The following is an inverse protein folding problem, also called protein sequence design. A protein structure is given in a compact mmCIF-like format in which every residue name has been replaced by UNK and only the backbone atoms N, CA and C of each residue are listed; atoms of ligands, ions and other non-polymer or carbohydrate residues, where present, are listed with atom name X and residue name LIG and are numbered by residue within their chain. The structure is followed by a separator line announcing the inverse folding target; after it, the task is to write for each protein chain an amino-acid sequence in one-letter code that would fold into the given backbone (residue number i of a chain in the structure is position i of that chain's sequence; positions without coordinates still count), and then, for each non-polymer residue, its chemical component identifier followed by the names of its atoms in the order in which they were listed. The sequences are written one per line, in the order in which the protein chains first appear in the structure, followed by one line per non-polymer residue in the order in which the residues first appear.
data_IF_520910692287
#
_entry.id   IF_520910692287
#
_cell.length_a   1.000
_cell.length_b   1.000
_cell.length_c   1.000
_cell.angle_alpha   90.00
_cell.angle_beta   90.00
_cell.angle_gamma   90.00
#
_symmetry.space_group_name_H-M   'P 1'
#
loop_
_entity.id
_entity.type
_entity.pdbx_description
1 polymer ?
#
# COMPACT_ATOMS: atom_id res chain seq x y z
N UNK A 1 -13.26 2.39 -26.68
CA UNK A 1 -13.96 2.74 -25.47
C UNK A 1 -14.79 1.75 -24.77
N UNK A 2 -15.80 1.26 -25.39
CA UNK A 2 -16.74 0.29 -24.32
C UNK A 2 -15.57 -1.13 -23.81
N UNK A 3 -14.36 -1.59 -24.55
CA UNK A 3 -13.29 -2.18 -24.07
C UNK A 3 -12.83 -2.55 -23.04
N UNK A 4 -12.32 -0.96 -22.96
CA UNK A 4 -11.39 -0.57 -22.37
C UNK A 4 -12.42 -0.06 -20.67
N UNK A 5 -13.76 0.12 -21.18
CA UNK A 5 -14.16 0.38 -19.87
C UNK A 5 -14.36 -0.70 -19.09
N UNK A 6 -15.14 -1.71 -19.86
CA UNK A 6 -15.34 -3.18 -19.06
C UNK A 6 -13.88 -3.68 -18.18
N UNK A 7 -13.01 -3.74 -19.04
CA UNK A 7 -11.37 -4.17 -18.23
C UNK A 7 -11.59 -3.40 -17.11
N UNK A 8 -11.44 -2.01 -17.35
CA UNK A 8 -11.21 -1.39 -16.38
C UNK A 8 -12.21 -1.31 -15.27
N UNK A 9 -13.56 -1.93 -15.26
CA UNK A 9 -14.61 -1.92 -14.30
C UNK A 9 -14.75 -3.28 -13.32
N UNK A 10 -13.87 -4.17 -14.25
CA UNK A 10 -13.52 -5.37 -13.79
C UNK A 10 -12.42 -5.89 -12.99
N UNK A 11 -11.36 -4.45 -13.22
CA UNK A 11 -10.03 -4.55 -12.39
C UNK A 11 -10.52 -4.15 -11.29
N UNK A 12 -11.80 -2.91 -11.23
CA UNK A 12 -11.78 -2.29 -10.00
C UNK A 12 -12.90 -3.06 -9.20
N UNK A 13 -13.59 -3.90 -9.80
CA UNK A 13 -14.62 -4.93 -8.89
C UNK A 13 -13.62 -5.75 -8.41
N UNK A 14 -12.30 -6.54 -9.25
CA UNK A 14 -11.36 -7.35 -8.25
C UNK A 14 -10.85 -6.46 -6.66
N UNK A 15 -10.56 -5.08 -6.75
CA UNK A 15 -10.45 -4.59 -6.06
C UNK A 15 -11.38 -4.51 -5.09
N UNK A 16 -12.45 -3.91 -5.64
CA UNK A 16 -13.73 -4.07 -4.87
C UNK A 16 -14.01 -5.17 -3.60
N UNK A 17 -14.25 -6.60 -4.34
CA UNK A 17 -14.14 -7.71 -3.76
C UNK A 17 -13.13 -7.90 -2.62
N UNK A 18 -11.70 -7.75 -2.96
CA UNK A 18 -10.57 -8.12 -2.15
C UNK A 18 -10.80 -7.10 -0.75
N UNK A 19 -10.91 -5.76 -0.80
CA UNK A 19 -10.50 -4.67 0.27
C UNK A 19 -11.73 -4.67 0.48
N UNK A 20 -13.10 -5.04 0.35
CA UNK A 20 -14.65 -5.08 0.51
C UNK A 20 -14.59 -3.73 0.79
N UNK A 21 -14.40 -2.49 -0.38
CA UNK A 21 -14.37 -1.45 -0.31
C UNK A 21 -15.07 -0.94 -1.49
N UNK A 22 -16.55 -0.66 -2.34
CA UNK A 22 -16.83 -0.62 -3.20
C UNK A 22 -17.02 0.90 -3.83
N UNK A 23 -17.11 1.96 -2.77
CA UNK A 23 -16.81 3.65 -3.15
C UNK A 23 -15.61 3.55 -3.79
N UNK A 24 -14.40 3.60 -2.92
CA UNK A 24 -13.07 3.70 -3.13
C UNK A 24 -12.43 2.62 -4.24
N UNK A 25 -12.76 1.67 -4.51
CA UNK A 25 -12.68 0.83 -5.69
C UNK A 25 -13.41 1.19 -7.26
N UNK A 26 -14.29 1.68 -6.65
CA UNK A 26 -14.78 2.80 -7.99
C UNK A 26 -13.83 4.02 -8.29
N UNK A 27 -13.55 5.01 -7.28
CA UNK A 27 -13.21 5.96 -7.57
C UNK A 27 -11.99 6.15 -8.16
N UNK A 28 -10.94 4.69 -7.88
CA UNK A 28 -9.78 3.98 -8.07
C UNK A 28 -9.54 3.54 -9.73
N UNK A 29 -10.89 3.31 -10.13
CA UNK A 29 -11.33 2.96 -11.42
C UNK A 29 -11.30 4.05 -11.93
N UNK A 30 -11.35 4.66 -11.67
CA UNK A 30 -12.36 6.45 -13.14
C UNK A 30 -10.70 6.92 -12.55
N UNK A 31 -10.57 7.41 -11.46
CA UNK A 31 -9.28 8.16 -11.78
C UNK A 31 -7.49 7.77 -11.93
N UNK A 32 -7.35 6.72 -12.04
CA UNK A 32 -6.17 5.46 -11.78
C UNK A 32 -6.58 4.74 -13.25
N UNK A 33 -7.26 4.03 -13.36
CA UNK A 33 -7.43 3.56 -14.71
C UNK A 33 -8.35 4.12 -16.13
N UNK A 34 -9.28 4.68 -15.71
CA UNK A 34 -9.84 5.42 -16.86
C UNK A 34 -9.55 6.60 -17.20
N UNK A 35 -9.03 7.73 -16.34
CA UNK A 35 -8.54 8.66 -15.98
C UNK A 35 -9.94 9.81 -16.55
N UNK A 36 -11.10 9.22 -16.44
CA UNK A 36 -12.55 9.72 -17.42
C UNK A 36 -13.30 10.11 -15.65
N UNK A 37 -14.36 10.98 -15.87
CA UNK A 37 -15.66 11.19 -14.52
C UNK A 37 -16.57 11.64 -15.41
N UNK A 38 -16.40 10.89 -16.13
CA UNK A 38 -18.04 10.78 -17.31
C UNK A 38 -19.37 9.66 -16.47
N UNK A 39 -19.97 10.73 -16.92
CA UNK A 39 -21.58 9.72 -15.88
C UNK A 39 -21.84 7.84 -16.02
N UNK A 40 -21.43 7.82 -17.48
CA UNK A 40 -21.58 6.17 -17.83
C UNK A 40 -20.39 5.47 -17.60
N UNK A 41 -18.85 5.88 -17.23
CA UNK A 41 -18.08 5.94 -16.42
C UNK A 41 -18.58 5.33 -14.59
N UNK A 42 -18.76 6.53 -14.12
CA UNK A 42 -19.17 6.61 -12.78
C UNK A 42 -20.12 5.46 -12.39
N UNK A 43 -21.32 5.56 -13.46
CA UNK A 43 -22.25 4.51 -13.12
C UNK A 43 -21.88 3.00 -12.99
N UNK A 44 -20.97 2.80 -14.42
CA UNK A 44 -20.31 1.27 -14.71
C UNK A 44 -19.90 0.59 -13.48
N UNK A 45 -18.45 2.02 -13.26
CA UNK A 45 -17.48 1.41 -12.10
C UNK A 45 -18.46 1.54 -10.55
N UNK A 46 -19.31 2.10 -10.36
CA UNK A 46 -19.95 1.48 -9.25
C UNK A 46 -20.89 0.74 -8.99
N UNK A 47 -21.65 0.31 -9.76
CA UNK A 47 -22.30 -0.75 -10.08
C UNK A 47 -21.70 -2.28 -10.12
N UNK A 48 -20.33 -2.08 -10.68
CA UNK A 48 -19.32 -3.36 -10.76
C UNK A 48 -18.81 -3.51 -9.59
N UNK A 49 -18.15 -2.21 -8.94
CA UNK A 49 -17.76 -2.68 -7.70
C UNK A 49 -18.64 -3.17 -6.62
N UNK A 50 -19.94 -2.62 -6.75
CA UNK A 50 -21.03 -2.59 -5.70
C UNK A 50 -21.00 -4.03 -5.91
N UNK A 51 -21.75 -4.74 -6.90
CA UNK A 51 -22.02 -5.80 -7.31
C UNK A 51 -20.83 -6.77 -6.54
N UNK A 52 -20.00 -6.87 -7.26
CA UNK A 52 -18.78 -7.55 -6.55
C UNK A 52 -18.34 -7.68 -5.13
N UNK A 53 -18.28 -6.56 -4.74
CA UNK A 53 -18.25 -6.88 -3.07
C UNK A 53 -19.47 -7.12 -2.40
N UNK A 54 -20.71 -6.54 -3.18
CA UNK A 54 -21.77 -7.75 -2.56
C UNK A 54 -21.86 -8.93 -2.75
N UNK A 55 -21.51 -9.91 -3.51
CA UNK A 55 -21.50 -11.03 -4.11
C UNK A 55 -20.20 -11.63 -3.19
N UNK A 56 -18.97 -11.06 -2.68
CA UNK A 56 -18.13 -11.11 -1.96
C UNK A 56 -18.55 -12.12 -0.65
N UNK A 57 -19.55 -10.57 -0.26
CA UNK A 57 -20.10 -11.01 1.11
C UNK A 57 -21.18 -12.01 1.19
N UNK A 58 -22.21 -12.24 0.29
CA UNK A 58 -23.05 -13.26 0.59
C UNK A 58 -22.35 -14.59 0.24
N UNK A 59 -21.41 -14.43 -0.45
CA UNK A 59 -20.20 -16.08 -0.65
C UNK A 59 -19.50 -16.27 0.54
N UNK A 60 -19.46 -15.32 1.80
CA UNK A 60 -18.99 -15.66 3.14
C UNK A 60 -17.01 -15.54 2.50
N UNK A 61 -16.56 -14.95 1.51
CA UNK A 61 -15.65 -14.70 0.60
C UNK A 61 -14.83 -13.62 1.30
N UNK A 62 -14.14 -13.35 1.97
CA UNK A 62 -12.76 -12.21 2.56
C UNK A 62 -14.12 -11.56 3.78
N UNK A 63 -12.80 -10.88 4.29
CA UNK A 63 -12.98 -10.11 5.99
C UNK A 63 -13.63 -9.20 5.62
N UNK A 64 -14.95 -8.66 6.62
CA UNK A 64 -15.48 -7.59 6.11
C UNK A 64 -14.37 -6.36 6.77
N UNK A 65 -13.72 -7.09 7.74
CA UNK A 65 -13.08 -5.91 8.84
C UNK A 65 -12.12 -6.19 7.98
N UNK A 66 -10.83 -5.51 7.05
CA UNK A 66 -9.37 -5.69 6.74
C UNK A 66 -8.36 -6.05 7.67
N UNK A 67 -8.51 -5.16 8.28
CA UNK A 67 -7.73 -3.99 9.52
C UNK A 67 -8.00 -4.19 11.03
N UNK A 68 -7.56 -4.52 12.27
CA UNK A 68 -7.90 -4.06 13.58
C UNK A 68 -6.71 -3.03 13.95
N UNK A 69 -7.52 -2.21 14.41
CA UNK A 69 -6.82 -0.80 14.85
C UNK A 69 -6.97 -0.77 16.07
N UNK A 70 -6.03 -0.09 17.26
CA UNK A 70 -5.82 -0.08 18.87
C UNK A 70 -7.02 1.61 18.75
N UNK A 71 -7.56 1.29 19.57
CA UNK A 71 -8.45 2.26 19.89
C UNK A 71 -7.66 3.71 19.48
N UNK A 72 -7.58 4.71 18.66
CA UNK A 72 -7.56 6.21 18.71
C UNK A 72 -7.96 7.03 19.66
N UNK A 73 -6.87 7.27 20.66
CA UNK A 73 -6.78 8.98 21.59
C UNK A 73 -6.96 9.83 20.75
N UNK A 74 -7.85 10.78 19.84
CA UNK A 74 -7.46 11.61 19.12
C UNK A 74 -7.26 13.06 19.92
N UNK A 75 -6.00 13.29 19.80
CA UNK A 75 -5.52 14.58 20.60
C UNK A 75 -5.28 15.53 19.57
N UNK A 76 -5.18 17.08 19.93
CA UNK A 76 -4.95 18.35 19.02
C UNK A 76 -3.56 17.86 18.26
N UNK A 77 -2.52 17.48 18.86
CA UNK A 77 -1.47 17.36 18.26
C UNK A 77 -1.37 16.08 16.90
N UNK A 78 -2.20 15.82 16.90
CA UNK A 78 -2.53 15.18 15.10
C UNK A 78 -2.14 15.93 14.26
N UNK A 79 -2.84 17.13 14.31
CA UNK A 79 -2.53 17.65 13.26
C UNK A 79 -1.24 18.29 12.81
N UNK A 80 -0.75 18.48 13.49
CA UNK A 80 1.02 19.15 13.36
C UNK A 80 2.01 17.77 13.48
N UNK A 81 1.51 16.70 13.67
CA UNK A 81 2.17 15.15 13.44
C UNK A 81 1.99 14.72 12.00
N UNK A 82 0.87 14.94 11.50
CA UNK A 82 0.84 14.53 9.96
C UNK A 82 0.89 15.60 8.99
N UNK A 83 1.27 16.79 9.15
CA UNK A 83 2.29 17.91 8.40
C UNK A 83 3.30 17.36 8.39
N UNK A 84 4.01 17.45 9.79
CA UNK A 84 5.54 16.58 9.84
C UNK A 84 5.47 15.45 8.74
N UNK A 85 5.16 14.25 9.42
CA UNK A 85 4.84 12.73 9.23
C UNK A 85 4.52 13.27 7.42
N UNK A 86 3.68 14.39 6.73
CA UNK A 86 3.78 14.11 5.59
C UNK A 86 4.87 14.62 4.61
N UNK A 87 6.06 15.56 5.01
CA UNK A 87 6.96 15.74 4.69
C UNK A 87 7.95 14.64 4.32
N UNK A 88 8.02 14.02 5.31
CA UNK A 88 8.95 12.42 5.78
C UNK A 88 8.28 11.73 4.49
N UNK A 89 7.33 11.02 4.55
CA UNK A 89 6.77 10.69 3.63
C UNK A 89 6.82 10.93 2.06
N UNK A 90 6.72 11.79 1.86
CA UNK A 90 7.18 12.49 0.31
C UNK A 90 8.33 12.08 0.13
N UNK A 91 9.34 12.69 1.24
CA UNK A 91 10.94 12.33 0.60
C UNK A 91 11.30 10.62 0.44
N UNK A 92 10.12 9.79 1.33
CA UNK A 92 10.39 8.38 1.08
C UNK A 92 10.22 8.15 0.24
N UNK A 93 8.73 8.23 -0.41
CA UNK A 93 8.31 8.32 -1.86
C UNK A 93 9.15 8.68 -3.25
N UNK A 94 9.91 10.16 -3.11
CA UNK A 94 10.48 10.73 -4.07
C UNK A 94 11.70 9.67 -3.91
N UNK A 95 12.41 8.98 -3.18
CA UNK A 95 13.59 8.35 -2.79
C UNK A 95 13.25 6.75 -3.53
N UNK A 96 11.76 6.66 -3.06
CA UNK A 96 11.53 5.39 -3.22
C UNK A 96 11.32 5.12 -5.06
N UNK A 97 10.68 6.14 -5.71
CA UNK A 97 10.67 6.65 -7.38
C UNK A 97 12.31 6.20 -8.21
N UNK A 98 12.76 7.05 -7.58
CA UNK A 98 14.43 7.61 -7.48
C UNK A 98 14.87 5.76 -7.74
N UNK A 99 14.72 5.13 -7.05
CA UNK A 99 15.39 3.87 -6.65
C UNK A 99 14.47 3.26 -7.76
N UNK A 100 13.59 2.91 -7.83
CA UNK A 100 12.86 1.78 -8.98
C UNK A 100 13.05 2.47 -10.61
N UNK A 101 13.20 4.06 -10.31
CA UNK A 101 13.55 4.06 -11.71
C UNK A 101 14.99 3.78 -12.43
N UNK A 102 15.88 3.85 -11.65
CA UNK A 102 17.07 3.45 -12.24
C UNK A 102 17.37 1.67 -11.78
N UNK A 103 16.07 0.97 -11.60
CA UNK A 103 16.35 -0.82 -11.79
C UNK A 103 16.66 -0.81 -13.39
N UNK A 104 17.37 -1.71 -13.82
CA UNK A 104 17.50 -2.19 -15.00
C UNK A 104 16.44 -2.52 -16.13
N UNK A 105 15.96 -2.13 -16.53
CA UNK A 105 14.78 -2.67 -17.81
C UNK A 105 15.38 -3.85 -18.72
N UNK A 106 15.36 -4.96 -18.02
CA UNK A 106 16.20 -6.44 -19.00
C UNK A 106 14.74 -6.73 -19.54
N UNK A 107 14.51 -7.08 -20.85
CA UNK A 107 13.86 -8.03 -21.14
C UNK A 107 13.40 -9.37 -20.69
N UNK A 108 12.17 -9.48 -20.96
CA UNK A 108 11.57 -10.44 -20.02
C UNK A 108 11.76 -11.67 -20.17
N UNK A 109 12.24 -12.10 -21.61
CA UNK A 109 12.18 -13.12 -22.76
C UNK A 109 14.06 -13.13 -22.64
N UNK A 110 14.55 -12.31 -21.86
CA UNK A 110 16.00 -12.49 -21.66
C UNK A 110 16.52 -13.60 -21.07
N UNK A 111 17.37 -14.41 -21.19
CA UNK A 111 17.70 -16.18 -20.60
C UNK A 111 18.59 -15.44 -19.28
N UNK A 112 19.11 -14.09 -18.86
CA UNK A 112 19.27 -13.34 -17.97
C UNK A 112 18.41 -13.35 -17.04
N UNK A 113 17.33 -13.26 -17.29
CA UNK A 113 15.86 -13.40 -16.20
C UNK A 113 16.26 -14.23 -15.40
N UNK A 114 16.44 -15.39 -16.06
CA UNK A 114 16.93 -16.47 -14.88
C UNK A 114 17.57 -16.52 -13.44
N UNK A 115 18.70 -16.63 -13.55
CA UNK A 115 19.82 -16.18 -12.46
C UNK A 115 19.34 -14.96 -11.83
N UNK A 116 19.21 -13.75 -12.24
CA UNK A 116 18.41 -12.64 -11.87
C UNK A 116 17.05 -13.22 -10.85
N UNK A 117 16.49 -13.94 -11.09
CA UNK A 117 14.81 -13.64 -10.65
C UNK A 117 15.51 -15.08 -9.04
N UNK A 118 16.20 -16.17 -9.38
CA UNK A 118 16.81 -16.71 -8.53
C UNK A 118 17.64 -16.35 -7.48
N UNK A 119 18.37 -15.49 -7.60
CA UNK A 119 19.33 -14.41 -6.80
C UNK A 119 18.00 -13.38 -6.08
N UNK A 120 17.90 -12.76 -6.54
CA UNK A 120 16.35 -11.97 -6.10
C UNK A 120 15.43 -12.85 -5.26
N UNK A 121 15.05 -13.27 -5.52
CA UNK A 121 13.90 -14.47 -4.49
C UNK A 121 14.67 -15.36 -3.13
N UNK A 122 15.89 -15.54 -3.51
CA UNK A 122 16.78 -16.04 -2.48
C UNK A 122 16.87 -14.83 -1.50
N UNK A 123 17.47 -14.08 -1.67
CA UNK A 123 17.75 -13.04 -1.00
C UNK A 123 16.10 -12.32 -0.16
N UNK A 124 14.77 -12.40 -1.10
CA UNK A 124 14.02 -11.95 -0.24
C UNK A 124 13.42 -13.19 0.53
N UNK A 125 14.23 -14.36 0.27
CA UNK A 125 13.86 -15.72 1.22
C UNK A 125 14.11 -15.82 2.58
N UNK A 126 15.78 -14.98 2.70
CA UNK A 126 16.89 -14.53 3.42
C UNK A 126 15.81 -13.68 4.38
N UNK A 127 15.81 -12.54 3.62
CA UNK A 127 15.40 -11.43 4.29
C UNK A 127 13.88 -11.73 5.33
N UNK A 128 13.23 -12.91 4.76
CA UNK A 128 12.11 -13.23 5.45
C UNK A 128 12.05 -14.31 6.45
N UNK A 129 12.85 -14.62 6.74
CA UNK A 129 13.86 -15.20 7.91
C UNK A 129 13.57 -14.74 9.19
N UNK A 130 13.75 -13.42 8.98
CA UNK A 130 14.04 -12.37 10.13
C UNK A 130 12.76 -11.40 10.18
N UNK A 131 12.54 -10.98 8.85
CA UNK A 131 10.78 -10.06 9.15
C UNK A 131 10.12 -10.97 7.77
N UNK A 132 9.62 -12.17 8.41
CA UNK A 132 8.45 -13.05 7.49
C UNK A 132 7.05 -11.86 7.57
N UNK A 133 7.10 -10.93 7.80
CA UNK A 133 5.92 -9.61 7.50
C UNK A 133 6.42 -9.28 5.70
N UNK A 134 7.50 -9.33 5.36
CA UNK A 134 7.99 -8.98 4.09
C UNK A 134 7.38 -9.46 3.02
N UNK A 135 7.10 -10.87 3.19
CA UNK A 135 6.14 -11.75 2.16
C UNK A 135 4.83 -11.23 1.97
N UNK A 136 4.13 -11.76 0.53
CA UNK A 136 3.11 -11.29 0.25
C UNK A 136 2.54 -9.74 -0.07
N UNK A 137 1.50 -9.21 0.07
CA UNK A 137 1.42 -8.00 -0.13
C UNK A 137 1.75 -6.95 0.92
N UNK A 138 2.22 -7.24 2.02
CA UNK A 138 2.37 -6.56 3.39
C UNK A 138 1.23 -6.39 4.05
N UNK A 139 0.13 -7.29 3.62
CA UNK A 139 -1.13 -6.81 4.51
C UNK A 139 -0.45 -7.20 6.14
N UNK A 140 -0.11 -8.21 6.63
CA UNK A 140 0.26 -8.81 7.71
C UNK A 140 1.07 -7.70 8.27
N UNK A 141 2.51 -6.95 7.86
CA UNK A 141 3.38 -5.57 8.17
C UNK A 141 2.17 -4.48 8.67
N UNK A 142 1.04 -4.61 7.74
CA UNK A 142 0.16 -3.42 8.53
C UNK A 142 -0.41 -3.73 9.52
N UNK A 143 -0.73 -4.99 9.72
CA UNK A 143 -1.34 -5.11 10.75
C UNK A 143 -0.79 -5.33 12.54
N UNK A 144 0.40 -5.63 12.22
CA UNK A 144 0.93 -5.26 12.78
C UNK A 144 1.62 -3.91 13.39
N UNK A 145 1.47 -3.08 12.87
CA UNK A 145 1.89 -1.65 12.67
C UNK A 145 0.36 -1.00 13.19
N UNK A 146 -0.79 -1.16 12.59
CA UNK A 146 -2.33 -0.88 13.48
C UNK A 146 -2.20 -1.35 14.77
N UNK A 147 -2.07 -2.29 15.21
CA UNK A 147 -2.57 -3.11 16.35
C UNK A 147 -1.07 -2.22 17.04
N UNK A 148 -0.05 -1.28 16.66
CA UNK A 148 0.46 -1.11 17.69
C UNK A 148 1.85 -2.33 18.49
N UNK A 149 2.03 -3.66 18.14
CA UNK A 149 2.41 -4.96 18.61
C UNK A 149 3.44 -4.56 17.89
N UNK A 150 4.44 -3.48 17.75
CA UNK A 150 6.06 -3.35 17.18
C UNK A 150 6.52 -2.51 17.33
N UNK A 151 7.93 -3.06 17.77
CA UNK A 151 9.15 -1.78 18.27
C UNK A 151 9.35 -0.94 17.22
N UNK A 152 9.91 0.33 17.08
CA UNK A 152 10.63 1.21 16.16
C UNK A 152 11.90 0.46 15.60
N UNK A 153 12.74 -0.17 16.41
CA UNK A 153 13.61 -1.18 15.37
C UNK A 153 13.24 -2.74 14.68
N UNK A 154 12.37 -2.79 15.20
CA UNK A 154 11.77 -3.98 14.28
C UNK A 154 11.12 -3.49 12.79
N UNK A 155 10.36 -2.16 13.20
CA UNK A 155 9.47 -1.19 12.28
C UNK A 155 10.67 -0.47 11.00
N UNK A 156 12.01 -0.55 11.75
CA UNK A 156 12.80 0.22 10.86
C UNK A 156 13.33 -0.81 9.66
N UNK A 157 13.47 -2.10 10.57
CA UNK A 157 14.47 -3.35 9.83
C UNK A 157 13.14 -3.82 8.20
N UNK A 158 11.82 -3.57 9.26
CA UNK A 158 10.60 -3.87 8.38
C UNK A 158 11.01 -3.57 7.28
N UNK A 159 10.57 -2.13 7.47
CA UNK A 159 10.85 -0.80 6.36
C UNK A 159 12.02 -1.19 4.87
N UNK A 160 13.18 -1.08 6.03
CA UNK A 160 14.40 -1.58 4.71
C UNK A 160 13.87 -2.76 4.07
N UNK A 161 13.62 -4.12 4.96
CA UNK A 161 13.69 -5.09 4.22
C UNK A 161 12.37 -5.42 2.79
N UNK A 162 11.24 -4.70 3.48
CA UNK A 162 10.23 -4.04 2.56
C UNK A 162 10.47 -3.73 0.51
N UNK A 163 11.59 -2.53 1.41
CA UNK A 163 11.97 -1.48 0.56
C UNK A 163 13.00 -2.43 -0.51
N UNK A 164 13.61 -3.17 -0.19
CA UNK A 164 14.85 -4.03 -0.99
C UNK A 164 13.32 -5.01 -1.64
N UNK A 165 12.92 -5.82 -0.87
CA UNK A 165 12.11 -6.87 -0.92
C UNK A 165 11.63 -6.42 -2.91
N UNK A 166 10.88 -5.46 -2.61
CA UNK A 166 9.77 -4.78 -3.82
C UNK A 166 10.92 -4.19 -4.92
N UNK A 167 12.18 -3.94 -4.70
CA UNK A 167 12.87 -3.23 -5.78
C UNK A 167 13.73 -4.91 -6.33
N UNK A 168 13.81 -5.91 -5.72
CA UNK A 168 14.27 -7.02 -6.05
C UNK A 168 13.15 -7.68 -6.99
N UNK A 169 12.30 -7.59 -6.45
CA UNK A 169 10.90 -8.11 -7.30
C UNK A 169 10.42 -7.82 -8.08
N UNK A 170 10.64 -6.29 -8.27
CA UNK A 170 10.58 -5.59 -10.23
C UNK A 170 12.24 -6.17 -10.47
N UNK A 171 12.98 -6.03 -10.02
CA UNK A 171 14.62 -5.97 -10.98
C UNK A 171 13.99 -7.53 -11.68
N UNK A 172 13.50 -8.72 -10.79
CA UNK A 172 13.41 -9.76 -11.50
C UNK A 172 11.93 -9.92 -12.12
N UNK A 173 11.47 -9.31 -12.61
CA UNK A 173 10.53 -9.14 -13.99
C UNK A 173 9.35 -8.93 -13.42
N UNK A 174 8.92 -9.51 -11.62
CA UNK A 174 7.48 -9.71 -11.04
C UNK A 174 6.90 -8.67 -11.43
N UNK A 175 5.82 -8.88 -12.10
CA UNK A 175 4.46 -7.68 -11.80
C UNK A 175 3.40 -8.43 -11.22
N UNK A 176 3.41 -6.99 -9.72
CA UNK A 176 2.65 -7.03 -9.00
C UNK A 176 2.12 -4.97 -8.28
N UNK A 177 0.78 -5.60 -8.04
CA UNK A 177 0.33 -4.34 -7.21
C UNK A 177 1.02 -3.55 -6.22
N UNK A 178 1.11 -2.16 -6.34
CA UNK A 178 2.52 -1.61 -5.66
C UNK A 178 1.09 -1.10 -4.11
N UNK A 179 0.06 -1.06 -4.03
CA UNK A 179 -0.70 -0.69 -3.51
C UNK A 179 -0.69 -1.23 -1.90
N UNK A 180 -0.89 -2.39 -1.49
CA UNK A 180 -0.68 -2.69 -0.12
C UNK A 180 0.93 -2.46 0.43
N UNK A 181 2.16 -2.59 -0.37
CA UNK A 181 3.39 -2.71 -0.11
C UNK A 181 4.00 -0.96 0.16
N UNK A 182 2.67 -0.16 -0.71
CA UNK A 182 3.25 1.17 -0.26
C UNK A 182 2.41 1.75 1.09
N UNK A 183 1.41 0.85 1.36
CA UNK A 183 1.06 0.96 2.69
C UNK A 183 2.08 1.00 3.52
N UNK A 184 2.32 -0.43 3.60
CA UNK A 184 3.19 -1.00 4.35
C UNK A 184 4.58 -0.33 4.91
N UNK A 185 5.26 0.53 3.83
CA UNK A 185 6.30 1.20 3.90
C UNK A 185 6.00 2.49 4.24
N UNK A 186 4.62 3.01 4.14
CA UNK A 186 4.13 4.35 5.28
C UNK A 186 3.79 3.89 6.39
N UNK A 187 3.73 3.22 6.70
CA UNK A 187 2.60 2.48 8.15
C UNK A 187 4.08 2.54 8.90
N UNK A 188 4.99 1.62 8.35
CA UNK A 188 6.49 1.38 9.24
C UNK A 188 7.31 2.66 9.17
N UNK A 189 7.50 3.43 8.67
CA UNK A 189 8.00 4.54 8.42
C UNK A 189 7.12 5.62 9.43
N UNK A 190 6.10 5.19 9.66
CA UNK A 190 5.16 6.38 10.26
C UNK A 190 5.31 6.25 11.81
N UNK A 191 5.56 4.77 12.53
CA UNK A 191 6.12 4.01 13.49
C UNK A 191 7.23 4.45 13.94
N UNK A 192 8.34 4.67 12.99
CA UNK A 192 10.04 4.78 13.19
C UNK A 192 9.64 6.46 14.10
N UNK A 193 9.08 7.04 13.05
CA UNK A 193 9.15 8.99 13.44
C UNK A 193 7.86 8.94 14.49
N UNK A 194 6.25 8.53 15.02
CA UNK A 194 5.48 8.47 15.76
C UNK A 194 6.32 7.82 17.04
N UNK A 195 7.47 7.40 16.93
CA UNK A 195 8.34 7.36 18.57
C UNK A 195 9.18 7.94 18.66
N UNK A 196 9.54 8.54 17.88
CA UNK A 196 10.53 10.05 18.08
C UNK A 196 9.57 10.89 18.44
N UNK A 197 8.71 11.40 17.45
CA UNK A 197 7.60 12.12 17.67
C UNK A 197 7.23 12.25 19.16
N UNK A 198 6.44 11.26 19.76
CA UNK A 198 6.26 11.44 20.66
C UNK A 198 7.28 11.21 22.45
N UNK A 199 8.43 11.15 22.12
CA UNK A 199 9.20 11.33 22.93
C UNK A 199 10.08 12.76 22.89
N UNK A 200 9.84 13.54 21.62
CA UNK A 200 10.49 14.81 21.80
C UNK A 200 9.19 16.14 21.75
N UNK A 201 8.17 15.43 21.53
CA UNK A 201 6.89 16.60 21.46
C UNK A 201 5.65 16.54 21.90
N UNK A 202 4.95 14.98 21.52
CA UNK A 202 3.81 14.71 22.58
C UNK A 202 3.40 13.40 22.07
N UNK A 203 2.87 12.97 22.90
CA UNK A 203 2.32 11.58 23.29
C UNK A 203 1.23 10.96 22.26
N UNK A 204 1.17 10.30 21.14
CA UNK A 204 0.73 9.98 19.88
C UNK A 204 0.14 8.57 19.81
N UNK A 205 -1.39 7.94 19.48
CA UNK A 205 -1.38 6.54 19.15
C UNK A 205 -0.09 6.29 17.91
N UNK A 206 0.79 5.46 18.26
CA UNK A 206 1.49 4.55 16.80
C UNK A 206 0.64 4.18 15.92
N UNK A 207 -0.22 3.38 16.40
CA UNK A 207 -1.43 2.55 15.54
C UNK A 207 -2.14 3.41 14.33
N UNK A 208 -2.73 4.59 14.90
CA UNK A 208 -2.92 5.96 14.10
C UNK A 208 -2.26 6.51 13.51
N UNK A 209 -0.97 6.52 13.58
CA UNK A 209 0.31 7.33 13.23
C UNK A 209 0.59 6.49 12.01
N UNK A 210 0.98 5.39 11.96
CA UNK A 210 1.02 4.15 10.81
C UNK A 210 0.36 4.21 10.22
N UNK A 211 -1.33 4.24 10.25
CA UNK A 211 -2.71 4.29 9.75
C UNK A 211 -2.57 5.50 8.70
N UNK A 212 -2.18 6.79 9.22
CA UNK A 212 -1.72 8.44 8.84
C UNK A 212 -0.66 7.75 7.53
N UNK A 213 0.86 7.17 7.87
CA UNK A 213 1.60 7.17 7.29
C UNK A 213 0.88 6.03 5.94
N UNK A 214 0.54 5.05 6.41
CA UNK A 214 0.27 4.11 5.21
C UNK A 214 -0.58 5.10 3.83
N UNK A 215 -1.83 5.43 4.30
CA UNK A 215 -2.53 6.47 3.60
C UNK A 215 -1.92 7.15 2.98
N UNK A 216 -0.81 8.05 3.46
CA UNK A 216 -0.28 9.07 2.91
C UNK A 216 0.71 8.95 1.78
N UNK A 217 1.94 7.95 2.04
CA UNK A 217 2.60 7.08 1.38
C UNK A 217 1.94 6.37 0.24
N UNK A 218 0.55 5.59 0.16
CA UNK A 218 0.02 5.04 -0.78
C UNK A 218 -0.76 6.26 -1.59
N UNK A 219 -1.58 7.28 -1.59
CA UNK A 219 -1.64 8.61 -2.01
C UNK A 219 -0.57 9.10 -3.09
N UNK A 220 0.62 9.17 -2.61
CA UNK A 220 1.45 9.99 -3.53
C UNK A 220 2.26 8.85 -4.17
N UNK A 221 2.74 7.44 -3.93
CA UNK A 221 3.08 6.79 -4.17
C UNK A 221 2.38 6.45 -5.89
N UNK A 222 0.86 6.37 -5.72
CA UNK A 222 -0.20 5.71 -6.92
C UNK A 222 -0.52 7.32 -7.62
N UNK A 223 0.14 8.30 -7.42
CA UNK A 223 -0.70 9.60 -7.59
C UNK A 223 -1.96 10.01 -7.28
N UNK A 224 -2.18 9.70 -6.52
CA UNK A 224 -3.83 9.63 -6.63
C UNK A 224 -4.63 10.98 -6.21
N UNK A 225 -5.45 11.51 -6.28
CA UNK A 225 -5.79 12.45 -6.26
C UNK A 225 -6.64 13.17 -4.72
N UNK A 226 -5.84 13.78 -3.78
CA UNK A 226 -6.57 13.76 -2.53
C UNK A 226 -7.39 14.33 -2.34
N UNK A 227 -7.99 15.01 -2.96
CA UNK A 227 -9.42 15.29 -3.21
C UNK A 227 -10.70 13.96 -2.63
N UNK A 228 -9.79 12.72 -3.04
CA UNK A 228 -10.90 11.85 -2.78
C UNK A 228 -10.54 11.03 -2.04
N UNK A 229 -10.08 11.34 -0.90
CA UNK A 229 -9.24 10.11 0.25
C UNK A 229 -10.06 11.20 1.56
#
# INVERSE_FOLDING_TARGET
EDRQLLIACAAGAGLAAVYNSPLSAAIFTLETLLLTWNIRAMSAALICCGLATFVTRQAGVGDVIQYTMAQPSLGSHYVEFSIALGAIVALGVVLFNITQGKLPSIHRSSPVMIPISIVAFTIIGALAMYFPEILGNGKAGNELTFTNDITWTYALGLFGSKWVAVLLALAAGAYGGRITPSMMLGSTLAIVFGTFWSIAVAPISLGMAAFIGAVAFLGLAQKLSLIHI
#
